data_IF_093785664659
#
_entry.id   IF_093785664659
#
_cell.length_a   1.000
_cell.length_b   1.000
_cell.length_c   1.000
_cell.angle_alpha   90.00
_cell.angle_beta   90.00
_cell.angle_gamma   90.00
#
_symmetry.space_group_name_H-M   'P 1'
#
loop_
_entity.id
_entity.type
_entity.pdbx_description
1 polymer ?
#
# COMPACT_ATOMS: atom_id res chain seq x y z
N UNK A 1 -42.25 -26.66 22.62
CA UNK A 1 -41.48 -26.91 22.51
C UNK A 1 -40.88 -27.49 20.24
N UNK A 2 -42.52 -27.62 19.97
CA UNK A 2 -42.22 -27.83 18.79
C UNK A 2 -41.71 -26.42 18.19
N UNK A 3 -42.28 -25.43 18.10
CA UNK A 3 -42.35 -24.10 17.39
C UNK A 3 -40.60 -23.56 17.31
N UNK A 4 -39.96 -24.11 18.47
CA UNK A 4 -38.79 -23.71 18.29
C UNK A 4 -37.62 -24.62 17.64
N UNK A 5 -38.11 -26.17 17.72
CA UNK A 5 -37.76 -26.43 16.44
C UNK A 5 -38.20 -26.62 14.83
N UNK A 6 -39.08 -26.03 14.96
CA UNK A 6 -39.65 -25.38 12.96
C UNK A 6 -39.23 -24.04 13.08
N UNK A 7 -38.53 -23.43 13.81
CA UNK A 7 -37.95 -21.70 13.71
C UNK A 7 -36.24 -22.43 13.37
N UNK A 8 -35.86 -23.90 14.18
CA UNK A 8 -33.99 -23.97 13.77
C UNK A 8 -34.40 -24.53 12.55
N UNK A 9 -35.14 -25.68 12.23
CA UNK A 9 -34.89 -26.10 10.77
C UNK A 9 -35.23 -25.47 9.65
N UNK A 10 -36.36 -24.25 9.92
CA UNK A 10 -36.10 -23.24 9.13
C UNK A 10 -34.80 -22.61 8.68
N UNK A 11 -34.60 -22.32 9.74
CA UNK A 11 -33.09 -21.42 9.81
C UNK A 11 -31.96 -22.03 9.06
N UNK A 12 -31.73 -23.42 8.84
CA UNK A 12 -30.68 -24.18 9.05
C UNK A 12 -30.94 -24.43 6.95
N UNK A 13 -32.71 -24.49 7.06
CA UNK A 13 -33.12 -24.88 5.58
C UNK A 13 -32.22 -24.07 4.49
N UNK A 14 -32.56 -22.50 5.33
CA UNK A 14 -32.48 -21.01 4.29
C UNK A 14 -30.79 -20.87 4.28
N UNK A 15 -29.93 -21.43 5.34
CA UNK A 15 -28.24 -21.06 5.19
C UNK A 15 -27.62 -21.98 4.00
N UNK A 16 -28.28 -23.24 4.20
CA UNK A 16 -28.01 -24.33 2.63
C UNK A 16 -28.54 -23.72 1.31
N UNK A 17 -29.65 -23.20 1.52
CA UNK A 17 -29.73 -22.78 0.28
C UNK A 17 -28.96 -21.54 -0.18
N UNK A 18 -28.43 -20.55 0.71
CA UNK A 18 -27.33 -19.59 0.28
C UNK A 18 -25.88 -20.16 -0.51
N UNK A 19 -25.60 -21.37 0.93
CA UNK A 19 -24.51 -21.48 0.41
C UNK A 19 -24.08 -22.10 -1.08
N UNK A 20 -25.26 -22.93 -1.48
CA UNK A 20 -25.19 -23.37 -2.53
C UNK A 20 -25.75 -22.75 -3.54
N UNK A 21 -25.92 -21.16 -3.94
CA UNK A 21 -26.14 -20.38 -4.45
C UNK A 21 -24.67 -19.55 -4.78
N UNK A 22 -24.09 -19.48 -4.03
CA UNK A 22 -23.25 -19.06 -3.94
C UNK A 22 -21.87 -19.86 -4.33
N UNK A 23 -21.96 -21.14 -4.18
CA UNK A 23 -21.26 -22.32 -4.86
C UNK A 23 -21.20 -21.96 -6.63
N UNK A 24 -22.67 -22.08 -6.19
CA UNK A 24 -22.79 -22.12 -8.50
C UNK A 24 -22.54 -21.25 -8.85
N UNK A 25 -22.52 -19.98 -8.22
CA UNK A 25 -22.18 -19.13 -8.95
C UNK A 25 -20.49 -18.25 -8.82
N UNK A 26 -19.71 -19.35 -8.04
CA UNK A 26 -17.88 -19.34 -7.77
C UNK A 26 -17.95 -20.17 -8.85
N UNK A 27 -18.43 -21.22 -9.44
CA UNK A 27 -18.16 -21.95 -10.25
C UNK A 27 -18.17 -21.68 -11.68
N UNK A 28 -19.30 -20.69 -11.77
CA UNK A 28 -19.58 -20.15 -12.87
C UNK A 28 -18.44 -19.34 -13.33
N UNK A 29 -18.20 -18.66 -12.15
CA UNK A 29 -17.04 -18.05 -11.95
C UNK A 29 -15.98 -18.53 -13.05
N UNK A 30 -15.54 -19.01 -12.50
CA UNK A 30 -13.98 -20.29 -12.74
C UNK A 30 -14.28 -20.54 -14.29
N UNK A 31 -15.41 -20.92 -14.63
CA UNK A 31 -15.47 -21.07 -15.67
C UNK A 31 -15.04 -20.87 -16.98
N UNK A 32 -16.27 -19.40 -16.75
CA UNK A 32 -16.03 -18.19 -17.44
C UNK A 32 -14.58 -17.75 -17.83
N UNK A 33 -13.40 -17.70 -16.59
CA UNK A 33 -12.25 -16.80 -16.79
C UNK A 33 -11.14 -18.29 -16.81
N UNK A 34 -11.55 -19.11 -16.80
CA UNK A 34 -10.75 -20.12 -16.98
C UNK A 34 -9.12 -20.08 -15.90
N UNK A 35 -9.82 -19.61 -14.83
CA UNK A 35 -8.55 -19.48 -13.88
C UNK A 35 -8.93 -20.08 -12.41
N UNK A 36 -8.31 -19.67 -11.61
CA UNK A 36 -8.68 -20.01 -9.74
C UNK A 36 -9.02 -19.35 -9.27
N UNK A 37 -10.26 -19.60 -8.28
CA UNK A 37 -10.74 -18.81 -7.41
C UNK A 37 -10.30 -19.24 -6.02
N UNK A 38 -10.21 -18.66 -4.95
CA UNK A 38 -10.56 -18.31 -3.78
C UNK A 38 -11.63 -17.96 -3.21
N UNK A 39 -12.55 -18.14 -2.29
CA UNK A 39 -13.11 -17.33 -1.33
C UNK A 39 -13.56 -17.53 -0.07
N UNK A 40 -13.26 -16.45 1.18
CA UNK A 40 -13.79 -17.19 2.35
C UNK A 40 -14.56 -15.81 2.52
N UNK A 41 -15.82 -16.13 3.24
CA UNK A 41 -16.68 -14.74 4.01
C UNK A 41 -16.46 -15.06 5.82
N UNK A 42 -16.37 -14.40 6.38
CA UNK A 42 -16.51 -14.70 7.95
C UNK A 42 -17.68 -13.44 8.30
N UNK A 43 -18.24 -14.19 9.73
CA UNK A 43 -18.94 -12.89 10.45
C UNK A 43 -18.26 -12.13 10.81
N UNK A 44 -18.51 -10.96 10.43
CA UNK A 44 -17.55 -10.07 11.44
C UNK A 44 -16.81 -10.08 12.80
N UNK A 45 -18.48 -10.58 13.64
CA UNK A 45 -18.92 -10.31 14.87
C UNK A 45 -18.11 -10.98 15.49
N UNK A 46 -18.90 -12.85 15.34
CA UNK A 46 -18.33 -13.59 15.77
C UNK A 46 -16.90 -14.38 15.24
N UNK A 47 -16.59 -14.12 14.57
CA UNK A 47 -15.32 -14.45 13.30
C UNK A 47 -16.09 -15.48 12.83
N UNK A 48 -17.31 -16.63 12.84
CA UNK A 48 -17.16 -17.70 12.19
C UNK A 48 -17.40 -17.79 10.80
N UNK A 49 -16.87 -18.86 10.00
CA UNK A 49 -16.84 -19.29 8.25
C UNK A 49 -18.33 -19.65 8.06
N UNK A 50 -18.99 -18.11 7.15
CA UNK A 50 -20.27 -18.85 6.49
C UNK A 50 -19.66 -18.92 5.41
N UNK A 51 -19.02 -19.02 4.53
CA UNK A 51 -18.51 -19.53 3.37
C UNK A 51 -17.59 -19.75 2.98
N UNK A 52 -16.99 -20.56 2.39
CA UNK A 52 -15.54 -21.13 1.93
C UNK A 52 -15.32 -21.85 0.95
N UNK A 53 -14.62 -21.48 -0.25
CA UNK A 53 -13.98 -22.57 -1.30
C UNK A 53 -12.86 -21.66 -1.89
N UNK A 54 -11.37 -23.10 -1.93
CA UNK A 54 -10.32 -22.81 -2.55
C UNK A 54 -10.01 -21.98 -1.36
N UNK A 55 -10.34 -21.36 -0.04
CA UNK A 55 -9.95 -20.89 1.24
C UNK A 55 -8.41 -20.53 1.29
N UNK A 56 -7.97 -22.24 1.56
CA UNK A 56 -6.35 -22.57 2.14
C UNK A 56 -5.80 -22.83 1.01
N UNK A 57 -6.16 -22.48 -0.19
CA UNK A 57 -5.01 -22.43 -1.65
C UNK A 57 -4.04 -21.41 -1.15
N UNK A 58 -2.96 -21.12 -2.17
CA UNK A 58 -2.39 -20.15 -2.08
C UNK A 58 -2.41 -19.42 -3.23
N UNK A 59 -2.29 -18.20 -3.30
CA UNK A 59 -2.69 -17.58 -4.64
C UNK A 59 -1.57 -16.37 -4.44
N UNK A 60 -1.12 -15.78 -5.74
CA UNK A 60 -0.68 -14.18 -5.74
C UNK A 60 -1.60 -13.09 -5.51
N UNK A 61 -1.14 -12.37 -4.45
CA UNK A 61 -1.95 -11.45 -3.34
C UNK A 61 -1.89 -10.43 -4.22
N UNK A 62 -1.19 -9.95 -4.63
CA UNK A 62 -1.00 -8.69 -5.19
C UNK A 62 -0.78 -7.46 -4.26
N UNK A 63 -1.47 -6.29 -4.75
CA UNK A 63 -2.03 -5.09 -3.30
C UNK A 63 -2.91 -5.75 -2.27
N UNK A 64 -3.13 -6.80 -2.21
CA UNK A 64 -3.57 -7.05 -0.76
C UNK A 64 -2.36 -7.63 0.02
N UNK A 65 -1.80 -7.77 -0.29
CA UNK A 65 0.04 -7.85 0.65
C UNK A 65 -0.14 -6.64 1.73
N UNK A 66 -0.50 -5.24 1.42
CA UNK A 66 -0.34 -4.38 2.01
C UNK A 66 -1.35 -4.52 2.74
N UNK A 67 -2.40 -5.17 3.27
CA UNK A 67 -2.75 -5.47 4.30
C UNK A 67 -1.96 -5.87 5.52
N UNK A 68 -0.71 -6.95 5.36
CA UNK A 68 -0.19 -7.51 5.95
C UNK A 68 0.98 -6.13 6.61
N UNK A 69 1.47 -5.37 5.44
CA UNK A 69 2.39 -4.14 5.53
C UNK A 69 1.49 -3.31 6.59
N UNK A 70 0.28 -3.03 6.78
CA UNK A 70 -0.55 -2.02 7.40
C UNK A 70 -0.99 -2.71 8.58
N UNK A 71 -0.91 -4.11 8.97
CA UNK A 71 -1.25 -4.50 10.14
C UNK A 71 0.43 -4.68 10.86
N UNK A 72 1.33 -4.75 10.29
CA UNK A 72 2.68 -4.53 10.58
C UNK A 72 2.99 -3.56 11.13
N UNK A 73 2.53 -2.18 10.30
CA UNK A 73 3.07 -1.19 10.80
C UNK A 73 2.01 -0.56 12.22
N UNK A 74 0.72 -0.84 12.07
CA UNK A 74 0.16 -0.58 13.46
C UNK A 74 0.49 -1.15 14.63
N UNK A 75 0.86 -2.37 14.67
CA UNK A 75 2.03 -3.03 16.17
C UNK A 75 2.70 -2.55 15.76
N UNK A 76 3.59 -2.09 15.21
CA UNK A 76 5.44 -1.49 15.26
C UNK A 76 5.39 0.02 15.56
N UNK A 77 4.65 0.35 14.61
CA UNK A 77 4.85 2.18 14.69
C UNK A 77 4.02 2.74 15.28
N UNK A 78 4.12 4.15 15.87
CA UNK A 78 3.36 5.17 17.13
C UNK A 78 2.14 5.81 15.88
N UNK A 79 1.51 6.45 16.63
CA UNK A 79 0.42 6.62 16.12
C UNK A 79 0.85 8.29 14.82
N UNK A 80 2.10 8.74 15.32
CA UNK A 80 2.68 9.98 14.58
C UNK A 80 4.06 9.24 14.05
N UNK A 81 4.41 9.53 12.36
CA UNK A 81 5.73 9.49 11.58
C UNK A 81 6.38 10.19 12.21
N UNK A 82 7.64 9.32 12.46
CA UNK A 82 9.21 10.17 12.82
C UNK A 82 9.75 9.90 11.58
N UNK A 83 10.13 11.21 10.75
CA UNK A 83 10.93 11.35 9.78
C UNK A 83 12.73 11.58 9.83
N UNK A 84 13.65 11.92 11.26
CA UNK A 84 14.47 12.25 11.28
C UNK A 84 14.49 11.82 12.66
N UNK A 85 15.89 10.76 13.13
CA UNK A 85 16.65 10.83 14.23
C UNK A 85 17.37 11.97 14.33
N UNK A 86 18.00 12.57 15.61
CA UNK A 86 18.79 13.61 15.20
C UNK A 86 19.21 13.80 16.93
N UNK A 87 20.44 14.61 17.42
CA UNK A 87 21.46 14.60 18.27
C UNK A 87 21.96 15.86 17.57
N UNK A 88 22.05 16.92 18.96
CA UNK A 88 22.67 18.39 19.30
C UNK A 88 24.30 17.94 19.79
N UNK A 89 25.05 18.70 19.39
CA UNK A 89 26.00 18.94 20.29
C UNK A 89 26.55 20.81 20.03
N UNK A 90 27.34 21.54 20.69
CA UNK A 90 27.25 22.95 21.30
C UNK A 90 27.11 23.28 19.37
N UNK A 91 27.67 23.08 18.51
CA UNK A 91 27.93 23.51 17.40
C UNK A 91 26.94 23.29 15.85
N UNK A 92 26.45 22.02 15.97
CA UNK A 92 26.38 20.44 15.29
C UNK A 92 24.91 20.69 15.74
N UNK A 93 24.03 19.84 14.51
CA UNK A 93 23.00 19.34 14.90
C UNK A 93 23.28 18.11 13.49
N UNK A 94 23.14 17.25 14.37
CA UNK A 94 23.23 15.83 13.59
C UNK A 94 22.33 15.24 12.85
N UNK A 95 21.78 14.90 12.21
CA UNK A 95 20.48 14.21 11.91
C UNK A 95 20.59 12.89 11.00
N UNK A 96 19.77 11.63 10.93
CA UNK A 96 19.37 10.57 10.13
C UNK A 96 18.32 10.10 9.85
N UNK A 97 18.30 9.83 8.17
CA UNK A 97 16.23 9.17 8.20
C UNK A 97 16.08 8.19 8.59
N UNK A 98 14.60 8.01 8.72
CA UNK A 98 13.82 6.64 9.02
C UNK A 98 13.16 6.21 8.33
N UNK A 99 13.54 6.56 6.94
CA UNK A 99 12.55 5.50 5.27
C UNK A 99 11.27 6.14 5.70
N UNK A 100 10.91 7.25 6.04
CA UNK A 100 9.62 8.03 6.04
C UNK A 100 9.17 8.70 4.86
N UNK A 101 8.36 8.14 3.83
CA UNK A 101 7.68 8.23 2.83
C UNK A 101 7.03 9.66 2.56
N UNK A 102 6.81 10.27 3.60
CA UNK A 102 5.85 11.46 3.33
C UNK A 102 6.76 12.84 3.24
N UNK A 103 8.36 12.29 3.58
CA UNK A 103 8.81 13.93 3.13
C UNK A 103 9.15 14.51 1.82
N UNK A 104 8.29 15.50 1.64
CA UNK A 104 7.88 16.06 0.67
C UNK A 104 7.02 16.26 -0.28
N UNK A 105 6.30 14.84 0.19
CA UNK A 105 5.39 14.52 -0.58
C UNK A 105 4.47 15.27 -0.80
N UNK A 106 3.57 15.67 -1.76
CA UNK A 106 2.33 16.24 -2.38
C UNK A 106 1.35 15.96 -1.56
N UNK A 107 0.80 14.56 -1.40
CA UNK A 107 -0.21 14.55 -0.85
C UNK A 107 -0.75 14.21 0.88
N UNK A 108 0.74 13.91 1.57
CA UNK A 108 0.85 13.64 2.99
C UNK A 108 1.74 14.19 3.56
N UNK A 109 2.83 15.35 3.11
CA UNK A 109 3.91 16.00 3.57
C UNK A 109 3.12 16.86 4.80
N UNK A 110 4.23 16.95 5.50
CA UNK A 110 3.98 18.29 7.03
C UNK A 110 5.15 18.56 6.39
N UNK A 111 4.84 20.47 6.72
CA UNK A 111 6.44 21.19 6.73
C UNK A 111 7.31 21.13 8.15
N UNK A 112 6.82 20.55 8.97
CA UNK A 112 7.42 20.44 10.12
C UNK A 112 9.17 20.08 10.61
N UNK A 113 9.51 19.42 9.53
CA UNK A 113 10.81 18.38 9.22
C UNK A 113 11.53 19.33 9.00
N UNK A 114 11.15 19.83 7.63
CA UNK A 114 11.80 21.32 6.92
C UNK A 114 12.08 22.24 7.43
N UNK A 115 10.91 22.76 8.54
CA UNK A 115 11.14 24.31 9.51
C UNK A 115 12.01 23.75 10.08
N UNK A 116 12.07 22.85 11.05
CA UNK A 116 13.29 22.37 11.86
C UNK A 116 14.72 22.65 11.64
N UNK A 117 14.91 21.89 10.50
CA UNK A 117 16.45 22.08 9.69
C UNK A 117 16.46 23.44 9.43
N UNK A 118 15.46 24.25 8.94
CA UNK A 118 15.64 25.47 8.20
C UNK A 118 16.01 26.57 9.56
N UNK A 119 15.26 26.22 10.78
CA UNK A 119 15.43 27.56 11.82
C UNK A 119 16.68 27.06 12.91
N UNK A 120 17.07 25.88 12.56
CA UNK A 120 18.85 25.13 13.43
C UNK A 120 19.49 26.43 12.78
N UNK A 121 20.49 27.06 14.46
CA UNK A 121 21.38 27.70 14.30
C UNK A 121 22.74 27.37 13.77
N UNK A 122 22.89 25.77 13.82
CA UNK A 122 23.79 25.25 14.12
C UNK A 122 24.23 24.40 13.02
N UNK A 123 25.51 23.74 12.48
CA UNK A 123 26.15 23.44 11.40
C UNK A 123 25.36 22.10 11.39
N UNK A 124 24.45 21.60 10.34
CA UNK A 124 23.78 20.61 9.98
C UNK A 124 24.71 19.61 8.89
N UNK A 125 24.57 17.98 9.69
CA UNK A 125 25.24 17.02 9.14
C UNK A 125 23.96 15.90 8.91
N UNK A 126 24.12 15.57 8.24
CA UNK A 126 23.13 13.82 7.79
C UNK A 126 24.27 12.80 7.62
N UNK A 127 23.73 12.28 8.92
CA UNK A 127 24.24 11.04 9.09
C UNK A 127 24.13 9.63 8.59
N UNK A 128 24.79 9.21 7.41
CA UNK A 128 24.08 7.93 6.29
C UNK A 128 23.26 7.06 7.30
N UNK A 129 22.32 6.63 5.88
CA UNK A 129 21.93 4.81 6.93
C UNK A 129 22.10 4.25 7.40
N UNK A 130 21.88 3.39 8.02
CA UNK A 130 22.58 1.48 7.76
C UNK A 130 21.74 0.91 7.42
N UNK A 131 22.08 1.00 5.69
CA UNK A 131 21.10 0.77 4.50
C UNK A 131 21.61 -0.69 4.24
N UNK A 132 20.93 -1.74 3.85
CA UNK A 132 20.87 -3.01 3.66
C UNK A 132 19.88 -3.60 2.85
N UNK A 133 19.45 -2.80 1.90
CA UNK A 133 18.26 -3.32 1.08
C UNK A 133 18.59 -2.79 -0.62
N UNK A 134 18.08 -3.72 -1.42
CA UNK A 134 18.28 -3.35 -2.66
C UNK A 134 17.21 -2.47 -3.37
N UNK A 135 17.34 -1.32 -4.23
CA UNK A 135 16.27 -0.41 -4.66
C UNK A 135 14.75 -0.79 -4.74
N UNK A 136 14.97 -1.86 -5.83
CA UNK A 136 13.73 -3.18 -6.24
C UNK A 136 13.59 -4.25 -5.28
N UNK A 137 12.49 -4.67 -4.82
CA UNK A 137 11.96 -5.90 -4.41
C UNK A 137 12.29 -6.82 -5.46
N UNK A 138 12.94 -8.22 -4.64
CA UNK A 138 12.66 -9.46 -5.30
C UNK A 138 11.31 -9.42 -5.78
N UNK A 139 11.58 -10.24 -6.87
CA UNK A 139 10.73 -10.46 -8.12
C UNK A 139 10.05 -9.67 -8.48
N UNK A 140 10.39 -8.18 -8.86
CA UNK A 140 9.64 -7.26 -9.34
C UNK A 140 9.88 -7.29 -11.21
N UNK A 141 9.36 -6.88 -11.58
CA UNK A 141 9.29 -6.81 -12.91
C UNK A 141 10.14 -5.84 -13.56
N UNK A 142 11.58 -6.36 -13.98
CA UNK A 142 12.85 -5.16 -14.85
C UNK A 142 12.39 -3.99 -15.12
N UNK A 143 11.27 -4.21 -16.13
CA UNK A 143 10.82 -2.77 -17.10
C UNK A 143 9.64 -2.15 -16.08
N UNK A 144 9.76 -2.14 -15.27
CA UNK A 144 8.30 -1.47 -14.36
C UNK A 144 9.55 -0.37 -13.69
N UNK A 145 10.45 -0.02 -14.11
CA UNK A 145 11.25 1.18 -13.69
C UNK A 145 10.92 2.35 -14.22
N UNK A 146 10.09 2.70 -15.26
CA UNK A 146 9.28 3.98 -15.93
C UNK A 146 8.12 4.15 -15.43
N UNK A 147 7.47 3.07 -14.33
CA UNK A 147 6.04 3.42 -14.17
C UNK A 147 6.34 4.30 -12.87
N UNK A 148 5.26 5.07 -12.86
CA UNK A 148 5.16 5.95 -11.06
C UNK A 148 4.70 4.65 -10.13
N UNK A 149 4.18 3.79 -10.24
CA UNK A 149 4.09 2.70 -9.21
C UNK A 149 5.50 1.82 -8.56
N UNK A 150 6.16 2.42 -9.67
CA UNK A 150 7.48 1.25 -8.85
C UNK A 150 8.55 2.12 -8.62
N UNK A 151 8.88 3.03 -7.63
CA UNK A 151 9.46 4.08 -7.39
C UNK A 151 10.71 3.00 -6.53
N UNK A 152 12.15 3.56 -6.75
CA UNK A 152 12.92 3.35 -5.81
C UNK A 152 12.85 2.98 -4.42
N UNK A 153 13.05 2.03 -3.42
CA UNK A 153 12.81 1.91 -2.26
C UNK A 153 13.97 2.78 -1.88
N UNK A 154 14.62 3.77 -1.03
CA UNK A 154 15.60 4.39 -0.37
C UNK A 154 15.82 4.85 1.41
N UNK A 155 17.01 4.77 1.92
CA UNK A 155 16.98 5.30 3.24
C UNK A 155 16.09 6.24 3.16
N UNK A 156 16.11 7.51 2.46
CA UNK A 156 15.37 8.94 2.71
C UNK A 156 14.32 9.26 1.68
N UNK A 157 13.20 9.00 1.34
CA UNK A 157 12.57 9.09 0.60
C UNK A 157 12.17 10.44 0.61
N UNK A 158 11.88 10.94 -0.84
CA UNK A 158 11.43 11.99 -0.82
C UNK A 158 10.56 12.40 -2.13
N UNK A 159 9.18 13.56 -2.17
CA UNK A 159 8.66 13.32 -3.39
C UNK A 159 8.03 12.44 -4.25
N UNK A 160 7.99 11.08 -3.03
CA UNK A 160 7.19 10.20 -3.31
C UNK A 160 8.27 8.98 -4.15
N UNK A 161 9.64 9.63 -4.16
CA UNK A 161 11.07 8.84 -5.21
C UNK A 161 10.17 9.12 -6.92
N UNK A 162 9.73 10.01 -7.24
CA UNK A 162 9.24 10.75 -8.37
C UNK A 162 9.37 11.95 -8.71
N UNK A 163 9.50 12.25 -10.38
CA UNK A 163 9.37 13.73 -10.70
C UNK A 163 8.09 13.86 -11.43
N UNK A 164 7.70 15.25 -11.04
CA UNK A 164 6.39 15.16 -11.45
C UNK A 164 6.81 16.66 -12.81
N UNK A 165 6.10 16.13 -14.06
CA UNK A 165 5.91 17.32 -15.04
C UNK A 165 4.36 17.26 -16.01
N UNK A 166 4.45 19.16 -15.35
CA UNK A 166 3.01 19.83 -15.29
C UNK A 166 2.95 21.09 -16.15
N UNK A 167 1.78 20.80 -17.34
CA UNK A 167 2.13 22.38 -18.09
C UNK A 167 1.12 23.58 -17.49
N UNK A 168 1.77 24.01 -17.04
CA UNK A 168 1.38 25.37 -16.77
C UNK A 168 1.14 26.88 -17.72
N UNK A 169 0.51 26.94 -18.05
CA UNK A 169 0.39 28.33 -18.97
C UNK A 169 1.48 27.97 -20.38
N UNK A 170 1.56 26.69 -20.98
CA UNK A 170 2.02 26.58 -21.74
C UNK A 170 3.72 26.18 -21.44
N UNK A 171 4.16 26.34 -20.50
CA UNK A 171 5.28 26.21 -19.82
C UNK A 171 5.75 24.58 -18.60
N UNK A 172 6.49 24.23 -19.20
CA UNK A 172 6.65 22.90 -18.47
C UNK A 172 7.73 23.31 -16.95
N UNK A 173 6.31 22.83 -15.68
CA UNK A 173 6.71 22.77 -14.10
C UNK A 173 7.63 21.33 -14.09
N UNK A 174 8.37 21.01 -13.58
CA UNK A 174 9.51 20.12 -12.98
C UNK A 174 9.09 19.79 -11.73
N UNK A 175 8.85 19.21 -10.64
CA UNK A 175 8.87 19.19 -9.31
C UNK A 175 9.42 17.63 -9.04
N UNK A 176 10.65 17.49 -8.29
CA UNK A 176 11.25 18.87 -7.80
C UNK A 176 12.43 19.63 -8.56
N UNK A 177 12.58 20.49 -8.60
CA UNK A 177 13.07 21.50 -9.36
C UNK A 177 14.06 21.33 -9.54
N UNK A 178 14.66 20.88 -8.79
CA UNK A 178 16.57 19.92 -9.30
C UNK A 178 16.54 19.40 -10.49
N UNK A 179 15.33 18.72 -11.19
CA UNK A 179 15.21 18.13 -12.19
C UNK A 179 14.97 18.64 -13.47
N UNK A 180 14.80 20.34 -13.67
CA UNK A 180 14.47 21.15 -14.88
C UNK A 180 15.58 20.86 -15.96
N UNK A 181 17.03 20.68 -15.34
CA UNK A 181 17.93 20.28 -16.39
C UNK A 181 18.12 19.06 -17.10
N UNK A 182 17.31 18.17 -16.45
CA UNK A 182 17.16 17.10 -17.07
C UNK A 182 16.26 16.07 -17.90
N UNK A 183 15.19 17.65 -17.92
CA UNK A 183 14.26 17.15 -18.69
C UNK A 183 14.13 17.56 -20.22
N UNK A 184 13.92 16.61 -21.24
CA UNK A 184 14.35 17.34 -22.54
C UNK A 184 12.80 17.21 -22.91
N UNK A 185 12.24 17.96 -23.94
CA UNK A 185 10.95 17.81 -24.59
C UNK A 185 11.33 16.94 -25.90
N UNK A 186 10.45 15.97 -26.38
CA UNK A 186 10.41 15.10 -26.94
C UNK A 186 9.04 15.11 -27.91
N UNK A 187 9.08 14.41 -29.40
CA UNK A 187 7.65 14.49 -30.02
C UNK A 187 7.50 12.98 -29.72
N UNK A 188 7.05 12.98 -28.59
CA UNK A 188 6.60 11.39 -28.22
C UNK A 188 5.39 11.99 -27.81
N UNK A 189 4.47 10.58 -27.57
CA UNK A 189 3.53 10.49 -26.95
C UNK A 189 3.48 9.65 -25.06
N UNK A 190 4.54 9.13 -24.83
CA UNK A 190 5.02 8.74 -24.03
C UNK A 190 5.83 9.40 -23.11
N UNK A 191 5.92 9.82 -21.60
CA UNK A 191 7.10 9.78 -20.51
C UNK A 191 8.11 9.45 -20.81
N UNK A 192 9.43 9.02 -20.60
CA UNK A 192 10.50 7.82 -20.49
C UNK A 192 11.84 8.41 -19.80
N UNK A 193 11.87 7.53 -19.32
CA UNK A 193 13.40 7.56 -18.56
C UNK A 193 14.94 7.23 -19.09
N UNK A 194 15.92 6.92 -19.07
CA UNK A 194 16.80 6.72 -19.99
C UNK A 194 17.56 5.97 -18.41
N UNK A 195 17.39 4.59 -18.77
CA UNK A 195 17.63 3.60 -17.79
C UNK A 195 18.91 3.73 -16.99
N UNK A 196 18.99 3.80 -15.72
CA UNK A 196 19.69 4.17 -14.77
C UNK A 196 20.81 5.13 -14.52
N UNK A 197 19.42 6.31 -15.05
CA UNK A 197 19.97 7.84 -15.32
C UNK A 197 19.13 8.58 -14.65
N UNK A 198 19.18 10.06 -14.53
CA UNK A 198 17.92 11.11 -14.15
C UNK A 198 17.86 12.14 -15.28
N UNK A 199 17.70 11.37 -16.35
CA UNK A 199 17.45 12.00 -17.88
C UNK A 199 16.14 11.76 -17.93
N UNK A 200 15.12 12.66 -18.59
CA UNK A 200 13.75 12.63 -18.58
C UNK A 200 13.58 12.62 -19.81
N UNK A 201 12.55 12.39 -20.96
CA UNK A 201 11.81 12.47 -22.21
C UNK A 201 10.49 13.20 -22.26
N UNK A 202 10.39 14.33 -22.38
CA UNK A 202 8.77 14.64 -21.67
C UNK A 202 7.94 14.91 -22.89
N UNK A 203 6.67 14.62 -23.51
CA UNK A 203 6.09 14.86 -24.22
C UNK A 203 5.50 15.82 -24.61
N UNK A 204 6.03 16.65 -25.70
CA UNK A 204 5.47 18.09 -26.00
C UNK A 204 3.75 18.51 -26.08
N UNK A 205 3.29 17.45 -26.15
CA UNK A 205 1.98 17.80 -26.41
C UNK A 205 0.91 17.56 -25.26
N UNK A 206 1.71 17.21 -23.83
CA UNK A 206 1.12 17.40 -22.19
C UNK A 206 -0.08 18.59 -22.52
N UNK A 207 -1.60 17.97 -22.03
CA UNK A 207 -2.58 18.64 -21.89
C UNK A 207 -2.30 19.88 -20.52
N UNK A 208 -3.10 21.04 -20.66
CA UNK A 208 -3.20 21.62 -19.80
C UNK A 208 -3.81 21.24 -18.23
N UNK A 209 -2.85 21.17 -17.55
CA UNK A 209 -2.95 20.92 -16.11
C UNK A 209 -2.82 19.27 -15.68
N UNK A 210 -2.44 18.52 -17.11
CA UNK A 210 -1.80 16.98 -16.95
C UNK A 210 -0.71 16.91 -15.89
N UNK A 211 -0.63 15.75 -14.95
CA UNK A 211 0.89 16.23 -14.54
C UNK A 211 0.99 14.67 -14.78
N UNK A 212 2.34 14.02 -15.48
CA UNK A 212 3.07 12.97 -15.50
C UNK A 212 3.80 12.57 -14.54
N UNK A 213 4.31 11.86 -14.10
CA UNK A 213 5.07 11.05 -12.85
C UNK A 213 5.81 9.76 -13.28
N UNK A 214 7.71 9.82 -13.17
CA UNK A 214 8.08 8.75 -13.27
C UNK A 214 9.38 8.75 -12.13
N UNK A 215 9.58 7.65 -11.85
CA UNK A 215 10.74 7.42 -10.80
C UNK A 215 12.19 8.54 -11.34
N UNK A 216 12.50 8.52 -10.21
CA UNK A 216 14.20 8.87 -10.35
C UNK A 216 14.95 7.93 -9.55
N UNK A 217 15.87 7.73 -10.12
CA UNK A 217 17.00 6.88 -9.44
C UNK A 217 17.65 7.99 -8.25
N UNK A 218 17.10 7.34 -7.32
CA UNK A 218 17.74 7.34 -5.76
C UNK A 218 18.86 7.38 -5.44
N UNK A 219 19.44 8.55 -4.47
CA UNK A 219 20.68 8.39 -3.68
C UNK A 219 20.68 9.26 -2.47
N UNK A 220 20.64 8.91 -1.03
CA UNK A 220 21.23 9.60 0.03
C UNK A 220 21.44 11.08 -0.25
N UNK A 221 22.95 10.88 -1.44
CA UNK A 221 23.31 12.18 -1.81
C UNK A 221 22.44 13.31 -2.36
N UNK A 222 21.61 12.89 -3.37
CA UNK A 222 20.65 13.35 -4.16
C UNK A 222 19.38 14.17 -3.27
N UNK A 223 18.50 13.42 -2.22
CA UNK A 223 18.13 13.51 -1.37
C UNK A 223 18.66 14.69 -0.50
N UNK A 224 19.96 14.88 -0.05
CA UNK A 224 20.35 15.83 0.74
C UNK A 224 19.99 17.01 -0.28
N UNK A 225 20.68 16.88 -1.15
CA UNK A 225 20.84 18.37 -2.32
C UNK A 225 19.65 18.97 -2.84
N UNK A 226 18.30 18.06 -2.78
CA UNK A 226 17.00 18.06 -2.41
C UNK A 226 16.73 19.57 -1.30
N UNK A 227 16.87 18.67 -0.25
CA UNK A 227 16.34 19.14 0.93
C UNK A 227 17.47 20.71 1.48
N UNK A 228 18.80 20.59 0.27
CA UNK A 228 19.35 21.92 0.71
C UNK A 228 18.67 22.78 0.11
N UNK A 229 18.44 22.80 -1.30
CA UNK A 229 17.83 23.67 -1.84
C UNK A 229 16.23 24.03 -1.34
N UNK A 230 15.72 23.29 -0.51
CA UNK A 230 14.21 23.61 0.30
C UNK A 230 14.61 24.11 1.09
N UNK A 231 15.53 24.14 2.06
CA UNK A 231 15.76 24.89 3.17
C UNK A 231 16.81 26.21 3.22
N UNK A 232 17.65 26.29 1.65
CA UNK A 232 18.14 27.08 1.66
C UNK A 232 19.76 26.62 2.55
N UNK A 233 20.01 25.99 2.87
CA UNK A 233 21.62 25.40 3.72
C UNK A 233 22.09 24.14 3.13
N UNK A 234 23.44 24.77 3.40
CA UNK A 234 24.09 23.32 3.17
C UNK A 234 24.61 22.66 4.38
N UNK A 235 24.00 20.57 4.04
CA UNK A 235 24.16 20.07 4.85
C UNK A 235 25.45 18.78 4.45
N UNK A 236 26.42 18.55 5.55
CA UNK A 236 27.72 18.05 5.55
C UNK A 236 27.04 16.59 5.65
N UNK A 237 27.47 15.64 4.79
CA UNK A 237 27.15 14.04 4.55
C UNK A 237 28.62 13.55 5.63
N UNK A 238 28.06 12.63 6.41
CA UNK A 238 28.99 12.11 7.12
C UNK A 238 28.19 10.54 7.22
N UNK A 239 29.87 9.31 7.70
CA UNK A 239 29.62 8.08 7.25
C UNK A 239 28.36 7.64 8.65
N UNK A 240 27.75 6.09 8.33
CA UNK A 240 27.10 5.60 9.28
C UNK A 240 27.53 6.13 10.73
N UNK A 241 26.96 6.27 11.68
CA UNK A 241 27.59 6.14 13.26
C UNK A 241 26.10 5.95 13.88
N UNK A 242 26.56 6.41 15.49
CA UNK A 242 25.12 6.17 16.54
C UNK A 242 23.62 6.75 16.08
N UNK A 243 23.21 5.23 16.87
CA UNK A 243 21.59 6.31 16.73
C UNK A 243 20.76 7.28 17.28
N UNK A 244 20.74 8.33 17.22
CA UNK A 244 20.54 9.12 17.44
C UNK A 244 19.06 8.61 18.21
N UNK A 245 18.79 9.69 19.71
CA UNK A 245 17.84 9.62 20.57
C UNK A 245 16.73 10.49 20.55
N UNK A 246 16.87 11.18 20.23
CA UNK A 246 15.92 12.49 19.77
C UNK A 246 15.08 12.54 18.23
N UNK A 247 13.89 12.43 17.93
CA UNK A 247 13.07 12.05 16.83
C UNK A 247 12.27 13.74 16.57
N UNK A 248 12.11 13.37 15.17
CA UNK A 248 11.53 14.63 14.60
C UNK A 248 9.97 13.89 14.39
N UNK A 249 8.92 14.20 14.67
CA UNK A 249 7.72 14.01 13.94
C UNK A 249 6.99 14.43 12.81
N UNK A 250 6.39 14.17 12.07
CA UNK A 250 6.31 13.96 10.49
C UNK A 250 4.23 14.55 10.82
N UNK A 251 3.99 13.49 10.40
CA UNK A 251 2.51 13.47 9.71
C UNK A 251 1.67 11.87 10.88
N UNK A 252 0.40 12.50 10.98
CA UNK A 252 -0.16 11.11 11.62
C UNK A 252 -0.21 9.64 10.89
N UNK A 253 0.23 8.98 11.66
CA UNK A 253 0.41 7.47 10.92
C UNK A 253 -0.80 6.87 9.74
N UNK A 254 -2.38 7.59 10.45
CA UNK A 254 -3.67 7.07 9.91
C UNK A 254 -3.50 7.68 8.25
N UNK A 255 -2.79 8.90 8.29
CA UNK A 255 -2.61 9.41 6.88
C UNK A 255 -1.96 9.15 5.72
N UNK A 256 -0.67 8.13 6.66
CA UNK A 256 -0.18 7.26 5.37
C UNK A 256 -0.78 6.01 4.96
N UNK A 257 -1.38 5.56 6.12
CA UNK A 257 -1.97 4.42 5.98
C UNK A 257 -3.38 4.58 4.99
N UNK A 258 -4.05 5.52 5.36
CA UNK A 258 -5.12 6.15 4.11
C UNK A 258 -4.41 6.26 2.63
N UNK A 259 -3.49 7.26 2.59
CA UNK A 259 -3.39 7.14 1.57
C UNK A 259 -2.44 6.07 0.64
N UNK A 260 -1.66 5.11 1.66
CA UNK A 260 -1.52 3.51 1.19
C UNK A 260 -2.75 2.65 0.35
N UNK A 261 -3.53 2.84 1.75
CA UNK A 261 -4.78 1.71 1.01
C UNK A 261 -5.89 2.55 0.10
N UNK A 262 -5.93 3.83 -0.29
CA UNK A 262 -6.60 3.92 -1.20
C UNK A 262 -6.23 4.26 -2.52
N UNK A 263 -4.70 5.18 -2.43
CA UNK A 263 -4.30 4.80 -4.07
C UNK A 263 -3.68 3.56 -4.28
N UNK A 264 -3.36 2.46 -3.57
CA UNK A 264 -2.34 1.39 -3.15
C UNK A 264 -0.71 1.83 -3.40
N UNK A 265 -0.27 3.31 -3.08
CA UNK A 265 0.72 3.01 -3.14
C UNK A 265 1.68 2.02 -2.70
N UNK A 266 2.89 1.77 -3.52
CA UNK A 266 3.76 0.57 -3.13
C UNK A 266 4.90 1.27 -2.57
N UNK A 267 5.40 3.03 -2.72
CA UNK A 267 6.36 3.10 -1.94
C UNK A 267 6.23 3.08 -0.48
N UNK A 268 4.91 3.76 -0.07
CA UNK A 268 4.38 4.37 1.21
C UNK A 268 4.90 3.05 2.02
N UNK A 269 4.00 1.67 0.96
CA UNK A 269 4.21 -0.08 1.63
C UNK A 269 5.31 -0.57 1.94
N UNK A 270 6.64 -0.22 0.98
CA UNK A 270 7.69 -0.53 1.02
C UNK A 270 8.40 0.13 2.78
N UNK A 271 8.47 1.62 2.11
CA UNK A 271 8.73 2.08 3.33
C UNK A 271 8.24 1.79 4.90
N UNK A 272 7.01 1.61 5.06
CA UNK A 272 6.28 1.63 6.16
C UNK A 272 7.37 0.34 6.71
N UNK A 273 7.67 -1.42 5.88
CA UNK A 273 8.60 -2.41 6.37
C UNK A 273 10.09 -1.21 6.64
N UNK A 274 10.99 -0.49 5.95
CA UNK A 274 11.75 -0.15 5.75
C UNK A 274 11.98 0.99 7.73
N UNK A 275 10.60 0.97 7.68
CA UNK A 275 10.69 2.03 9.02
C UNK A 275 10.55 1.27 9.99
N UNK A 276 9.78 0.29 10.28
CA UNK A 276 9.49 -0.90 11.43
C UNK A 276 10.96 -1.35 11.69
N UNK A 277 12.21 -1.42 10.31
CA UNK A 277 13.21 -2.22 10.40
C UNK A 277 14.27 -1.56 11.16
N UNK A 278 14.67 -0.36 10.96
CA UNK A 278 15.39 0.79 11.47
C UNK A 278 14.70 0.82 12.93
N UNK A 279 13.29 0.95 13.42
CA UNK A 279 13.01 0.86 14.64
C UNK A 279 13.35 -0.05 15.91
N UNK A 280 13.27 -1.05 15.01
CA UNK A 280 13.47 -2.53 15.73
C UNK A 280 14.93 -2.75 15.85
N UNK A 281 15.83 -2.52 14.64
CA UNK A 281 17.55 -3.51 14.69
C UNK A 281 18.41 -2.46 14.27
N UNK A 282 17.83 -0.91 13.48
CA UNK A 282 19.27 -0.15 13.38
C UNK A 282 19.24 -0.22 11.72
N UNK A 283 19.39 -0.86 11.46
CA UNK A 283 18.99 -1.34 10.20
C UNK A 283 17.91 -1.07 8.96
N UNK A 284 18.15 -1.01 7.93
CA UNK A 284 17.23 -0.64 7.04
C UNK A 284 17.06 -1.52 6.31
N UNK A 285 16.53 -2.92 6.08
CA UNK A 285 15.38 -3.53 5.40
C UNK A 285 14.56 -4.19 5.52
N UNK A 286 14.03 -4.76 4.58
CA UNK A 286 12.56 -4.99 4.17
C UNK A 286 12.48 -7.20 5.23
N UNK A 287 13.44 -7.10 4.80
CA UNK A 287 13.61 -8.49 5.31
C UNK A 287 13.36 -8.91 6.96
N UNK A 288 14.30 -8.25 6.79
CA UNK A 288 14.33 -7.39 8.73
C UNK A 288 12.92 -7.64 9.31
N UNK A 289 12.22 -6.27 8.78
CA UNK A 289 10.47 -5.86 9.29
C UNK A 289 10.06 -7.40 8.76
N UNK A 290 10.13 -7.74 7.83
CA UNK A 290 9.35 -9.13 7.29
C UNK A 290 9.45 -10.03 8.39
N UNK A 291 10.48 -10.86 8.86
CA UNK A 291 10.72 -11.79 9.53
C UNK A 291 10.46 -11.25 11.11
N UNK A 292 10.49 -10.40 11.63
CA UNK A 292 10.35 -9.61 12.73
C UNK A 292 8.35 -9.63 12.97
N UNK A 293 8.07 -9.40 12.18
CA UNK A 293 6.49 -9.22 11.69
C UNK A 293 5.85 -10.69 11.74
N UNK A 294 6.13 -11.74 10.91
CA UNK A 294 5.94 -13.18 11.42
C UNK A 294 6.32 -13.95 12.21
N UNK A 295 7.25 -13.42 12.84
CA UNK A 295 7.17 -13.80 14.30
C UNK A 295 6.76 -13.35 15.73
N UNK A 296 5.98 -12.53 15.79
CA UNK A 296 5.25 -11.57 16.13
C UNK A 296 4.23 -11.33 16.10
N UNK A 297 3.66 -11.02 15.01
CA UNK A 297 2.53 -10.55 14.58
C UNK A 297 1.35 -11.61 13.98
N UNK A 298 1.93 -12.46 13.24
CA UNK A 298 1.69 -13.68 12.46
C UNK A 298 1.13 -14.92 12.28
N UNK A 299 1.62 -15.34 14.08
CA UNK A 299 1.59 -16.61 14.45
C UNK A 299 0.36 -17.23 14.72
N UNK A 300 0.19 -18.12 14.66
CA UNK A 300 -1.74 -18.90 14.34
C UNK A 300 -2.33 -18.58 13.30
N UNK A 301 -2.00 -17.62 12.14
CA UNK A 301 -2.52 -17.66 11.18
C UNK A 301 -2.93 -18.99 10.16
N UNK A 302 -4.34 -19.38 10.06
CA UNK A 302 -4.14 -20.50 9.69
C UNK A 302 -3.37 -21.87 8.89
N UNK A 303 -3.03 -20.89 7.75
CA UNK A 303 -2.49 -21.55 6.61
C UNK A 303 -0.66 -20.88 6.76
N UNK A 304 0.35 -21.50 5.97
CA UNK A 304 1.89 -21.04 5.66
C UNK A 304 1.77 -20.20 4.16
N UNK A 305 2.14 -19.16 4.53
CA UNK A 305 2.46 -17.88 3.54
C UNK A 305 3.84 -17.16 3.35
N UNK A 306 4.07 -17.23 2.07
CA UNK A 306 5.33 -16.50 1.62
C UNK A 306 5.39 -15.31 1.13
N UNK A 307 5.93 -14.11 2.18
CA UNK A 307 6.22 -12.74 2.13
C UNK A 307 7.33 -12.08 1.68
N UNK A 308 7.55 -11.73 0.78
CA UNK A 308 8.90 -11.03 0.06
C UNK A 308 8.65 -9.56 0.06
N UNK A 309 7.99 -8.76 -0.64
CA UNK A 309 7.66 -7.63 -0.11
C UNK A 309 6.90 -6.87 0.43
N UNK A 310 6.90 -5.64 1.17
CA UNK A 310 5.50 -4.80 1.53
C UNK A 310 4.23 -4.31 0.69
N UNK A 311 4.58 -4.39 -1.02
CA UNK A 311 3.21 -3.66 -1.71
C UNK A 311 2.47 -4.79 -2.30
N UNK A 312 3.21 -5.96 -2.34
CA UNK A 312 2.94 -6.94 -3.37
C UNK A 312 2.93 -6.75 -5.06
N UNK A 313 4.13 -6.11 -5.45
CA UNK A 313 4.68 -6.05 -6.62
C UNK A 313 5.67 -7.51 -6.72
N UNK A 314 6.01 -8.14 -5.98
CA UNK A 314 6.55 -9.36 -6.28
C UNK A 314 5.89 -10.28 -6.23
N UNK A 315 6.08 -10.96 -7.53
CA UNK A 315 5.49 -12.40 -7.66
C UNK A 315 4.93 -13.27 -6.92
N UNK A 316 6.36 -13.12 -6.02
CA UNK A 316 6.47 -14.42 -5.09
C UNK A 316 5.65 -14.47 -3.61
N UNK A 317 4.95 -13.20 -4.04
CA UNK A 317 4.08 -13.36 -2.66
C UNK A 317 3.40 -14.25 -3.16
N UNK A 318 2.87 -15.44 -1.90
CA UNK A 318 1.53 -16.25 -1.72
C UNK A 318 0.95 -16.32 -0.47
N UNK A 319 -0.15 -16.33 -1.04
CA UNK A 319 -1.02 -16.00 0.73
C UNK A 319 -2.75 -16.57 0.17
N UNK A 320 -3.00 -16.88 1.27
CA UNK A 320 -4.78 -17.77 1.44
C UNK A 320 -5.49 -16.70 1.76
N UNK A 321 -6.99 -16.58 0.96
CA UNK A 321 -8.11 -16.19 1.60
C UNK A 321 -8.31 -16.06 3.13
N UNK A 322 -7.76 -17.19 3.60
CA UNK A 322 -8.05 -17.82 4.88
C UNK A 322 -7.28 -16.76 5.66
N UNK A 323 -5.95 -16.77 5.46
CA UNK A 323 -5.09 -15.66 6.16
C UNK A 323 -5.57 -14.23 5.85
N UNK A 324 -5.80 -14.02 4.62
CA UNK A 324 -5.89 -12.65 4.77
C UNK A 324 -7.26 -12.35 5.50
N UNK A 325 -8.35 -13.04 5.79
CA UNK A 325 -9.62 -13.06 6.16
C UNK A 325 -9.26 -12.46 7.99
N UNK A 326 -8.53 -13.64 8.58
CA UNK A 326 -7.95 -13.93 9.41
C UNK A 326 -7.53 -12.15 10.18
N UNK A 327 -6.37 -11.72 9.10
CA UNK A 327 -6.05 -10.49 9.62
C UNK A 327 -6.83 -9.33 9.50
N UNK A 328 -7.89 -9.66 8.67
CA UNK A 328 -8.55 -8.63 8.66
C UNK A 328 -9.66 -8.05 9.79
N UNK A 329 -10.12 -9.86 10.45
CA UNK A 329 -10.53 -9.77 11.67
C UNK A 329 -10.21 -9.28 12.64
N UNK A 330 -8.51 -9.28 12.67
CA UNK A 330 -7.38 -8.79 14.18
C UNK A 330 -7.39 -7.13 13.93
N UNK A 331 -7.51 -6.96 12.45
CA UNK A 331 -7.51 -5.18 12.19
C UNK A 331 -9.02 -4.77 12.96
N UNK A 332 -10.06 -5.46 12.61
CA UNK A 332 -11.68 -4.69 12.67
C UNK A 332 -11.72 -5.16 14.57
N UNK A 333 -11.22 -6.27 15.56
CA UNK A 333 -11.15 -6.23 16.43
C UNK A 333 -10.38 -5.11 17.55
N UNK A 334 -9.34 -4.63 16.95
CA UNK A 334 -8.09 -3.92 17.54
C UNK A 334 -8.66 -2.35 17.45
N UNK A 335 -8.68 -1.85 15.72
CA UNK A 335 -9.50 -0.55 15.42
C UNK A 335 -10.70 -0.19 15.36
N UNK A 336 -11.61 -1.35 15.56
CA UNK A 336 -12.72 -0.31 15.43
C UNK A 336 -13.07 -0.61 14.01
N UNK A 337 -15.05 -0.59 13.30
CA UNK A 337 -15.31 -0.40 12.57
C UNK A 337 -14.98 0.85 11.74
N UNK A 338 -15.77 2.15 12.20
CA UNK A 338 -15.02 3.47 12.09
C UNK A 338 -13.49 3.66 11.32
N UNK A 339 -12.63 2.77 12.02
CA UNK A 339 -11.73 3.38 11.62
C UNK A 339 -11.25 2.12 10.01
N UNK A 340 -11.23 0.92 10.13
CA UNK A 340 -11.54 0.42 9.07
C UNK A 340 -12.29 0.38 7.42
N UNK A 341 -13.06 1.41 7.97
CA UNK A 341 -13.97 2.12 7.52
C UNK A 341 -13.35 3.68 6.54
N UNK A 342 -12.74 4.04 7.25
CA UNK A 342 -11.80 5.24 6.77
C UNK A 342 -10.39 4.91 6.26
N UNK A 343 -9.99 4.01 6.78
CA UNK A 343 -8.42 3.49 6.05
C UNK A 343 -8.67 2.95 4.82
N UNK A 344 -9.62 1.82 4.30
CA UNK A 344 -9.84 0.94 3.24
C UNK A 344 -10.75 2.16 2.15
N UNK A 345 -10.45 1.69 0.86
CA UNK A 345 -11.20 2.50 0.18
C UNK A 345 -12.70 1.96 0.26
N UNK A 346 -13.63 3.01 -0.35
CA UNK A 346 -15.13 2.80 0.03
C UNK A 346 -15.36 2.48 -1.62
N UNK A 347 -15.92 1.42 -2.29
CA UNK A 347 -16.05 1.37 -3.42
C UNK A 347 -17.80 2.34 -4.35
N UNK A 348 -17.36 2.92 -4.94
CA UNK A 348 -18.12 3.80 -5.63
C UNK A 348 -17.57 5.29 -5.35
N UNK A 349 -16.99 5.65 -4.34
CA UNK A 349 -16.66 6.50 -3.58
C UNK A 349 -14.97 6.95 -3.32
N UNK A 350 -14.20 6.15 -3.28
CA UNK A 350 -13.28 6.36 -2.77
C UNK A 350 -12.03 5.52 -3.21
N UNK A 351 -10.75 6.11 -3.94
CA UNK A 351 -9.30 5.21 -4.37
C UNK A 351 -9.77 4.66 -5.36
N UNK A 352 -8.92 3.25 -5.12
CA UNK A 352 -9.09 1.57 -6.38
C UNK A 352 -10.61 1.18 -6.53
N UNK A 353 -11.08 1.55 -6.13
CA UNK A 353 -12.62 1.37 -5.90
C UNK A 353 -13.67 2.26 -6.38
N UNK A 354 -13.31 3.47 -7.00
CA UNK A 354 -14.43 4.29 -7.29
C UNK A 354 -15.15 4.16 -8.54
N UNK A 355 -14.92 3.05 -9.56
CA UNK A 355 -15.01 2.36 -10.41
C UNK A 355 -15.83 1.07 -10.28
N UNK A 356 -15.83 0.63 -9.27
CA UNK A 356 -16.34 -0.30 -8.78
C UNK A 356 -17.93 -0.61 -8.69
N UNK A 357 -18.58 0.44 -8.19
CA UNK A 357 -19.65 0.71 -7.59
C UNK A 357 -20.19 2.62 -8.42
N UNK A 358 -21.35 2.30 -8.94
CA UNK A 358 -21.79 3.66 -9.76
C UNK A 358 -22.88 3.98 -9.26
N UNK A 359 -24.30 3.77 -8.72
CA UNK A 359 -25.39 4.24 -8.33
C UNK A 359 -26.05 3.48 -6.71
N UNK A 360 -25.00 2.77 -6.62
CA UNK A 360 -25.52 2.36 -4.76
C UNK A 360 -25.16 3.07 -3.52
N UNK A 361 -25.55 3.05 -2.11
CA UNK A 361 -25.38 3.14 -1.10
C UNK A 361 -23.73 1.78 -1.41
N UNK A 362 -22.68 2.95 -0.81
CA UNK A 362 -21.73 2.24 -0.85
C UNK A 362 -21.47 1.28 0.85
N UNK A 363 -21.53 -0.19 0.29
CA UNK A 363 -21.28 -1.16 0.81
C UNK A 363 -20.44 -2.02 1.64
N UNK A 364 -19.21 -1.64 0.87
CA UNK A 364 -17.85 -2.55 0.92
C UNK A 364 -16.46 -1.27 0.60
N UNK A 365 -15.95 -1.77 2.41
CA UNK A 365 -14.92 -1.05 2.46
C UNK A 365 -13.36 -2.43 2.10
N UNK A 366 -12.74 -2.25 1.52
CA UNK A 366 -11.82 -3.25 0.81
C UNK A 366 -10.17 -2.60 0.18
N UNK A 367 -9.24 -3.47 -0.08
CA UNK A 367 -8.44 -3.13 -0.84
C UNK A 367 -8.55 -4.37 -2.27
N UNK A 368 -8.15 -3.70 -3.07
CA UNK A 368 -8.17 -4.13 -4.24
C UNK A 368 -6.55 -4.88 -4.49
N UNK A 369 -6.52 -6.10 -5.17
CA UNK A 369 -4.60 -6.25 -5.79
C UNK A 369 -5.03 -6.45 -7.17
N UNK A 370 -4.46 -6.11 -8.04
CA UNK A 370 -4.32 -6.51 -9.35
C UNK A 370 -2.41 -6.89 -9.83
N UNK A 371 -2.28 -8.20 -10.47
CA UNK A 371 -1.03 -7.81 -11.16
C UNK A 371 -1.95 -8.89 -12.45
N UNK A 372 -0.92 -8.63 -13.71
CA UNK A 372 -1.39 -9.41 -14.45
C UNK A 372 -1.53 -11.16 -14.52
N UNK A 373 -2.75 -11.32 -15.15
CA UNK A 373 -3.47 -12.66 -14.85
C UNK A 373 -3.64 -12.82 -13.19
N UNK A 374 -3.83 -11.89 -12.29
CA UNK A 374 -4.16 -11.95 -10.80
C UNK A 374 -4.87 -11.08 -10.62
N UNK A 375 -6.27 -11.20 -9.60
CA UNK A 375 -7.12 -9.62 -8.92
C UNK A 375 -7.42 -10.76 -8.03
N UNK A 376 -7.36 -9.46 -6.58
CA UNK A 376 -7.68 -9.81 -5.52
C UNK A 376 -8.56 -8.58 -4.87
N UNK A 377 -9.53 -9.03 -4.11
CA UNK A 377 -10.24 -8.15 -3.37
C UNK A 377 -10.45 -8.72 -1.98
N UNK A 378 -9.99 -8.11 -0.98
CA UNK A 378 -10.42 -8.10 0.30
C UNK A 378 -10.68 -7.01 1.16
N UNK A 379 -11.66 -6.95 2.26
CA UNK A 379 -12.14 -6.31 3.47
C UNK A 379 -13.48 -6.89 3.97
N UNK A 380 -14.19 -5.84 4.28
CA UNK A 380 -15.43 -5.50 4.77
C UNK A 380 -16.87 -5.37 3.83
N UNK A 381 -17.77 -6.16 4.08
CA UNK A 381 -19.25 -5.83 3.58
C UNK A 381 -20.35 -6.11 4.07
N UNK A 382 -21.47 -4.73 4.13
CA UNK A 382 -22.36 -4.42 4.65
C UNK A 382 -23.31 -5.61 4.05
N UNK A 383 -24.36 -6.27 4.62
CA UNK A 383 -25.24 -6.51 3.80
C UNK A 383 -26.67 -6.19 3.81
N UNK A 384 -27.59 -6.00 2.93
CA UNK A 384 -28.82 -5.28 3.81
C UNK A 384 -29.63 -5.94 4.70
N UNK A 385 -29.45 -6.69 5.48
CA UNK A 385 -29.78 -7.26 7.00
C UNK A 385 -28.91 -6.79 7.91
N UNK A 386 -27.94 -5.35 7.57
CA UNK A 386 -27.07 -4.72 8.33
C UNK A 386 -25.99 -5.56 8.91
N UNK A 387 -25.76 -6.78 8.72
CA UNK A 387 -25.06 -7.59 8.96
C UNK A 387 -23.16 -7.20 8.57
N UNK A 388 -22.44 -7.10 9.75
CA UNK A 388 -20.90 -6.76 8.31
C UNK A 388 -20.56 -8.23 8.60
N UNK A 389 -19.78 -8.16 7.16
CA UNK A 389 -19.23 -9.54 6.67
C UNK A 389 -17.59 -9.12 5.97
N UNK A 390 -17.03 -10.02 7.00
CA UNK A 390 -15.41 -10.10 6.84
C UNK A 390 -15.30 -11.02 5.25
N UNK A 391 -14.81 -10.30 3.72
CA UNK A 391 -14.40 -10.90 2.99
C UNK A 391 -13.19 -11.04 2.13
N UNK A 392 -12.59 -12.35 2.11
CA UNK A 392 -11.27 -12.23 0.89
C UNK A 392 -11.60 -13.07 -0.40
N UNK A 393 -11.54 -12.39 -1.64
CA UNK A 393 -11.57 -13.56 -2.76
C UNK A 393 -10.30 -12.84 -4.21
N UNK A 394 -9.75 -14.04 -4.09
CA UNK A 394 -8.32 -14.47 -4.85
C UNK A 394 -8.36 -14.62 -6.22
N UNK A 395 -8.51 -14.36 -7.45
CA UNK A 395 -8.46 -15.06 -8.82
C UNK A 395 -7.09 -14.83 -9.07
N UNK A 396 -6.22 -15.91 -9.68
CA UNK A 396 -5.61 -16.32 -10.46
C UNK A 396 -5.12 -17.03 -11.71
N UNK A 397 -4.61 -16.77 -12.39
CA UNK A 397 -4.12 -17.50 -13.85
C UNK A 397 -5.74 -16.81 -15.33
N UNK A 398 -6.22 -16.18 -14.72
CA UNK A 398 -7.02 -15.56 -15.67
C UNK A 398 -6.75 -15.31 -16.79
N UNK A 399 -7.44 -14.84 -18.17
CA UNK A 399 -6.82 -14.13 -19.13
C UNK A 399 -7.90 -13.00 -19.55
N UNK A 400 -8.88 -12.94 -18.82
CA UNK A 400 -9.66 -11.64 -19.20
C UNK A 400 -9.15 -10.25 -18.83
N UNK A 401 -9.89 -9.29 -19.07
CA UNK A 401 -9.52 -7.80 -18.85
C UNK A 401 -9.97 -7.73 -17.82
N UNK A 402 -9.20 -7.30 -17.11
CA UNK A 402 -9.36 -6.36 -15.66
C UNK A 402 -10.95 -6.44 -15.22
N UNK A 403 -11.19 -5.42 -16.24
CA UNK A 403 -12.75 -4.78 -16.36
C UNK A 403 -13.82 -5.85 -16.34
N UNK A 404 -13.52 -7.05 -16.77
CA UNK A 404 -14.52 -8.05 -16.83
C UNK A 404 -14.60 -9.21 -15.76
N UNK A 405 -13.15 -9.33 -14.86
CA UNK A 405 -12.60 -9.82 -13.30
C UNK A 405 -13.72 -8.76 -12.87
N UNK A 406 -13.54 -7.50 -12.75
CA UNK A 406 -14.03 -6.56 -11.58
C UNK A 406 -15.64 -6.55 -11.89
N UNK A 407 -16.03 -6.95 -12.86
CA UNK A 407 -17.98 -6.89 -12.81
C UNK A 407 -18.11 -8.03 -12.64
N UNK A 408 -18.07 -9.09 -12.66
CA UNK A 408 -18.14 -10.58 -12.11
C UNK A 408 -17.73 -10.39 -10.91
N UNK A 409 -16.50 -9.94 -10.03
CA UNK A 409 -16.70 -9.98 -8.23
C UNK A 409 -17.58 -9.31 -7.82
N UNK A 410 -18.14 -8.47 -8.82
CA UNK A 410 -19.13 -7.38 -8.19
C UNK A 410 -20.56 -7.98 -8.15
N UNK A 411 -20.88 -8.98 -9.36
CA UNK A 411 -21.76 -9.69 -9.32
C UNK A 411 -21.66 -10.78 -8.10
N UNK A 412 -20.78 -10.85 -7.29
CA UNK A 412 -20.49 -11.87 -6.35
C UNK A 412 -20.88 -11.19 -5.01
N UNK A 413 -20.35 -9.86 -4.93
CA UNK A 413 -20.11 -9.03 -3.69
C UNK A 413 -21.94 -8.86 -3.66
N UNK A 414 -22.85 -8.35 -4.70
CA UNK A 414 -24.19 -7.96 -4.63
C UNK A 414 -24.52 -9.05 -4.80
N UNK A 415 -24.57 -10.17 -4.54
CA UNK A 415 -25.09 -11.87 -3.99
C UNK A 415 -24.92 -12.00 -2.69
N UNK A 416 -23.63 -11.82 -2.28
CA UNK A 416 -23.67 -12.15 -1.22
C UNK A 416 -24.33 -10.44 -0.13
N UNK A 417 -24.30 -9.44 -0.79
CA UNK A 417 -25.48 -8.59 -0.04
C UNK A 417 -26.80 -8.60 0.40
N UNK A 418 -27.61 -9.31 -1.05
CA UNK A 418 -28.81 -9.62 -0.62
C UNK A 418 -29.13 -10.65 -0.35
N UNK A 419 -28.01 -11.63 0.05
CA UNK A 419 -28.76 -13.08 0.80
C UNK A 419 -28.34 -13.18 1.74
N UNK A 420 -27.38 -12.53 2.57
CA UNK A 420 -26.81 -12.81 4.03
C UNK A 420 -26.98 -11.74 5.05
#
# INVERSE_FOLDING_TARGET
MRLKVFLAVLSILGLSSCASGLLRKTTEFEKIHHGFTGIILLDAESGKNIYQYNAHKSFTPASNTKILSLYSAIKSLEDSIFTFRYRKTEDSLIFSATGDPGLLDPEVSSNTTLQFLRNSKDSIYYQKANWKQEVYGAGWSWDDFEYAFSPQISAMPIYGNTVSFTMVNKDLKVSPGIFTNYAQTINSETLEKLKGTNQFRVPKKLQKNDTLRIPFETSEDLSIRIIEQEIGRTIKIIPPGPKASHIIKSTASDSLYKQMMHTSDNLIAEQLLIMISEKISDTMSTEIAIDYAKNNFFKGLPDEFQWVDGSGLSRYNMNTPANLSSILKRLLDEKGEDWVSTIFPTAGKHGTLTNLLTDEEAFVFAKSGSLKNNYSLSGYLRTNSDRLLIFSIMNSNHMNSPEEIKAEVLKLLIHIRNNY
#
